data_IF_562360580910
#
_entry.id   IF_562360580910
#
_cell.length_a   1.000
_cell.length_b   1.000
_cell.length_c   1.000
_cell.angle_alpha   90.00
_cell.angle_beta   90.00
_cell.angle_gamma   90.00
#
_symmetry.space_group_name_H-M   'P 1'
#
loop_
_entity.id
_entity.type
_entity.pdbx_description
1 polymer ?
#
# COMPACT_ATOMS: atom_id res chain seq x y z
N UNK A 1 48.29 35.37 -32.09
CA UNK A 1 46.33 35.73 -31.75
C UNK A 1 46.35 34.70 -33.50
N UNK A 2 45.46 33.55 -32.88
CA UNK A 2 44.97 32.95 -33.95
C UNK A 2 44.07 32.91 -34.88
N UNK A 3 44.80 33.15 -36.38
CA UNK A 3 43.90 33.19 -37.58
C UNK A 3 43.38 32.02 -38.00
N UNK A 4 42.01 32.36 -38.38
CA UNK A 4 41.81 31.30 -39.48
C UNK A 4 41.55 31.74 -41.08
N UNK A 5 41.87 31.15 -42.09
CA UNK A 5 41.16 31.09 -43.40
C UNK A 5 40.11 30.95 -43.37
N UNK A 6 39.04 31.76 -43.67
CA UNK A 6 37.42 31.82 -44.50
C UNK A 6 37.22 31.48 -45.40
N UNK A 7 36.24 30.80 -45.63
CA UNK A 7 35.96 30.30 -47.11
C UNK A 7 36.17 30.81 -48.54
N UNK A 8 35.82 32.58 -48.03
CA UNK A 8 36.58 33.58 -49.09
C UNK A 8 37.74 33.68 -49.34
N UNK A 9 39.43 33.17 -48.78
CA UNK A 9 40.32 32.79 -48.79
C UNK A 9 41.42 33.97 -48.03
N UNK A 10 40.17 35.28 -47.27
CA UNK A 10 40.79 35.90 -46.16
C UNK A 10 40.83 35.66 -44.53
N UNK A 11 41.97 36.14 -44.38
CA UNK A 11 42.35 35.54 -42.87
C UNK A 11 41.29 36.30 -41.97
N UNK A 12 40.88 35.70 -40.85
CA UNK A 12 39.61 36.43 -39.85
C UNK A 12 40.34 36.20 -38.56
N UNK A 13 40.30 36.80 -37.65
CA UNK A 13 40.65 36.60 -36.02
C UNK A 13 39.45 36.01 -35.50
N UNK A 14 39.24 34.93 -34.88
CA UNK A 14 39.10 33.87 -33.89
C UNK A 14 39.08 34.62 -32.45
N UNK A 15 37.72 34.44 -32.08
CA UNK A 15 37.95 34.55 -30.26
C UNK A 15 38.67 33.64 -29.71
N UNK A 16 39.13 33.60 -28.63
CA UNK A 16 40.17 32.25 -27.77
C UNK A 16 39.20 31.55 -27.31
N UNK A 17 37.28 32.03 -27.28
CA UNK A 17 36.70 30.73 -26.26
C UNK A 17 36.44 29.88 -28.19
N UNK A 18 36.44 30.72 -29.18
CA UNK A 18 35.77 30.05 -30.51
C UNK A 18 36.98 28.83 -30.59
N UNK A 19 38.10 29.00 -30.55
CA UNK A 19 39.38 28.05 -30.63
C UNK A 19 39.06 26.93 -29.73
N UNK A 20 39.13 26.96 -28.25
CA UNK A 20 38.86 26.54 -27.57
C UNK A 20 37.58 25.45 -27.80
N UNK A 21 36.05 26.04 -28.45
CA UNK A 21 34.87 25.33 -28.55
C UNK A 21 35.83 23.93 -29.86
N UNK A 22 36.24 24.58 -30.52
CA UNK A 22 36.92 24.06 -31.83
C UNK A 22 37.70 22.49 -31.54
N UNK A 23 38.59 23.03 -30.47
CA UNK A 23 39.54 22.03 -29.66
C UNK A 23 38.86 20.67 -28.95
N UNK A 24 37.95 21.74 -28.04
CA UNK A 24 36.23 20.48 -27.18
C UNK A 24 35.70 20.21 -28.46
N UNK A 25 35.31 20.28 -29.66
CA UNK A 25 34.57 19.39 -30.27
C UNK A 25 35.34 18.03 -31.00
N UNK A 26 37.20 18.76 -31.25
CA UNK A 26 37.73 17.80 -31.93
C UNK A 26 38.16 16.51 -30.95
N UNK A 27 38.40 16.75 -29.99
CA UNK A 27 38.73 15.78 -28.57
C UNK A 27 37.37 15.10 -28.17
N UNK A 28 36.32 15.68 -28.54
CA UNK A 28 35.22 14.77 -28.47
C UNK A 28 34.93 13.97 -29.48
N UNK A 29 35.15 14.26 -30.74
CA UNK A 29 35.41 13.29 -31.88
C UNK A 29 36.15 12.57 -31.83
N UNK A 30 37.67 12.89 -31.41
CA UNK A 30 38.50 11.72 -31.19
C UNK A 30 38.23 10.75 -30.25
N UNK A 31 38.16 11.03 -29.14
CA UNK A 31 37.15 9.89 -28.05
C UNK A 31 35.81 9.37 -28.34
N UNK A 32 35.21 9.72 -29.28
CA UNK A 32 34.14 8.81 -29.56
C UNK A 32 34.37 8.09 -30.71
N UNK A 33 35.63 8.13 -31.57
CA UNK A 33 36.56 7.37 -32.33
C UNK A 33 37.88 6.64 -31.62
N UNK A 34 37.48 6.37 -30.84
CA UNK A 34 38.50 5.67 -29.70
C UNK A 34 37.43 4.67 -28.89
N UNK A 35 36.17 5.44 -28.45
CA UNK A 35 35.81 4.19 -28.21
C UNK A 35 34.70 3.18 -29.18
N UNK A 36 34.89 4.18 -29.87
CA UNK A 36 34.04 2.88 -31.70
C UNK A 36 35.51 1.72 -31.81
N UNK A 37 36.45 2.02 -31.43
CA UNK A 37 37.83 1.19 -31.62
C UNK A 37 37.73 0.22 -30.08
N UNK A 38 37.14 0.31 -29.24
CA UNK A 38 37.26 -0.83 -27.98
C UNK A 38 36.39 -1.90 -28.27
N UNK A 39 37.45 -3.19 -28.13
CA UNK A 39 36.99 -4.92 -28.59
C UNK A 39 35.47 -4.89 -27.81
N UNK A 40 34.95 -4.01 -26.63
CA UNK A 40 33.93 -4.02 -26.55
C UNK A 40 32.43 -3.49 -26.62
N UNK A 41 32.65 -2.41 -27.54
CA UNK A 41 31.81 -1.86 -28.55
C UNK A 41 31.68 -2.80 -29.83
N UNK A 42 32.49 -3.01 -30.08
CA UNK A 42 32.61 -3.81 -31.31
C UNK A 42 31.88 -4.61 -31.20
N UNK A 43 32.34 -6.18 -30.14
CA UNK A 43 31.22 -7.22 -29.74
C UNK A 43 29.84 -6.53 -29.52
N UNK A 44 29.35 -4.93 -29.20
CA UNK A 44 27.37 -5.18 -28.82
C UNK A 44 27.64 -4.46 -30.45
N UNK A 45 28.64 -3.89 -31.35
CA UNK A 45 27.53 -3.67 -32.81
C UNK A 45 27.36 -5.14 -33.32
N UNK A 46 28.47 -5.81 -33.49
CA UNK A 46 28.27 -7.53 -33.80
C UNK A 46 27.02 -8.15 -33.42
N UNK A 47 26.68 -7.82 -31.92
CA UNK A 47 25.70 -8.44 -31.40
C UNK A 47 24.71 -7.83 -32.05
N UNK A 48 24.18 -6.42 -31.99
CA UNK A 48 22.92 -6.28 -32.59
C UNK A 48 22.78 -5.72 -33.94
N UNK A 49 23.90 -6.46 -34.76
CA UNK A 49 23.73 -6.78 -36.32
C UNK A 49 23.44 -8.04 -36.40
N UNK A 50 23.75 -9.09 -35.80
CA UNK A 50 23.35 -10.41 -35.78
C UNK A 50 21.88 -10.64 -35.79
N UNK A 51 21.26 -9.58 -34.11
CA UNK A 51 19.85 -9.73 -33.46
C UNK A 51 19.10 -9.27 -34.85
N UNK A 52 19.56 -7.97 -35.06
CA UNK A 52 18.45 -7.55 -36.90
C UNK A 52 18.76 -8.65 -37.87
N UNK A 53 19.79 -8.85 -37.93
CA UNK A 53 20.09 -9.85 -39.20
C UNK A 53 18.80 -11.00 -39.10
N UNK A 54 18.66 -11.54 -37.76
CA UNK A 54 17.93 -12.87 -37.36
C UNK A 54 16.36 -12.21 -37.36
N UNK A 55 16.45 -10.96 -36.78
CA UNK A 55 15.03 -10.76 -37.02
C UNK A 55 14.43 -10.03 -38.40
N UNK A 56 15.52 -10.14 -39.02
CA UNK A 56 14.67 -9.97 -40.71
C UNK A 56 14.59 -10.77 -41.31
N UNK A 57 15.08 -12.27 -41.14
CA UNK A 57 14.70 -13.42 -41.50
C UNK A 57 13.16 -13.91 -41.18
N UNK A 58 12.91 -13.34 -39.71
CA UNK A 58 11.33 -13.75 -39.53
C UNK A 58 10.54 -12.39 -38.96
N UNK A 59 9.95 -11.69 -39.88
CA UNK A 59 9.35 -10.39 -39.28
C UNK A 59 8.17 -11.05 -38.77
N UNK A 60 7.61 -12.22 -38.72
CA UNK A 60 6.45 -12.27 -38.38
C UNK A 60 6.72 -12.89 -36.64
N UNK A 61 7.19 -13.32 -36.67
CA UNK A 61 8.02 -13.85 -35.60
C UNK A 61 8.11 -12.75 -34.70
N UNK A 62 9.10 -11.79 -35.35
CA UNK A 62 9.21 -10.53 -33.99
C UNK A 62 7.76 -10.22 -34.04
N UNK A 63 7.12 -9.16 -34.97
CA UNK A 63 5.77 -8.99 -34.79
C UNK A 63 4.92 -9.62 -33.44
N UNK A 64 4.77 -10.83 -33.58
CA UNK A 64 4.39 -11.76 -32.45
C UNK A 64 4.96 -11.77 -30.97
N UNK A 65 6.49 -11.55 -30.87
CA UNK A 65 6.99 -11.34 -29.61
C UNK A 65 6.88 -10.19 -29.81
N UNK A 66 7.02 -8.83 -30.29
CA UNK A 66 6.77 -7.47 -29.60
C UNK A 66 5.02 -7.54 -29.72
N UNK A 67 4.19 -7.95 -29.90
CA UNK A 67 2.42 -8.30 -29.82
C UNK A 67 2.71 -8.72 -28.21
N UNK A 68 3.03 -10.17 -28.11
CA UNK A 68 3.13 -10.53 -27.03
C UNK A 68 4.48 -9.72 -25.80
N UNK A 69 4.96 -9.59 -25.76
CA UNK A 69 5.82 -8.68 -24.79
C UNK A 69 5.07 -7.57 -24.40
N UNK A 70 4.60 -6.85 -25.38
CA UNK A 70 3.30 -5.21 -25.11
C UNK A 70 2.38 -5.73 -24.61
N UNK A 71 1.49 -7.18 -25.03
CA UNK A 71 0.61 -7.97 -23.88
C UNK A 71 0.70 -8.27 -22.54
N UNK A 72 1.82 -8.57 -22.15
CA UNK A 72 2.72 -9.04 -21.11
C UNK A 72 2.53 -7.67 -20.53
N UNK A 73 3.25 -6.47 -21.06
CA UNK A 73 3.33 -5.36 -20.07
C UNK A 73 1.96 -4.95 -19.92
N UNK A 74 1.38 -4.94 -20.63
CA UNK A 74 -0.15 -4.14 -20.45
C UNK A 74 -1.08 -5.50 -19.26
N UNK A 75 -0.83 -6.46 -19.16
CA UNK A 75 -1.04 -7.73 -18.32
C UNK A 75 -0.41 -7.02 -16.98
N UNK A 76 0.71 -6.84 -17.06
CA UNK A 76 1.48 -6.25 -15.23
C UNK A 76 0.86 -5.14 -14.87
N UNK A 77 1.01 -3.95 -15.83
CA UNK A 77 0.21 -2.88 -15.45
C UNK A 77 -1.34 -2.89 -14.79
N UNK A 78 -2.05 -3.67 -15.70
CA UNK A 78 -3.12 -3.80 -14.98
C UNK A 78 -3.29 -5.27 -13.66
N UNK A 79 -2.32 -5.96 -13.84
CA UNK A 79 -2.28 -6.84 -12.34
C UNK A 79 -1.50 -6.01 -11.24
N UNK A 80 -0.63 -4.74 -12.03
CA UNK A 80 -0.01 -3.81 -10.33
C UNK A 80 -1.15 -2.57 -9.89
N UNK A 81 -1.92 -2.59 -10.54
CA UNK A 81 -2.69 -1.43 -10.62
C UNK A 81 -4.29 -2.17 -9.29
N UNK A 82 -4.26 -3.58 -9.75
CA UNK A 82 -4.94 -4.62 -9.04
C UNK A 82 -4.76 -4.65 -7.64
N UNK A 83 -3.62 -5.27 -7.81
CA UNK A 83 -2.64 -5.49 -6.26
C UNK A 83 -2.61 -4.45 -5.19
N UNK A 84 -2.26 -2.70 -6.34
CA UNK A 84 -2.33 -1.97 -5.50
C UNK A 84 -3.93 -1.41 -4.69
N UNK A 85 -4.49 -1.60 -5.39
CA UNK A 85 -5.77 -1.26 -4.95
C UNK A 85 -5.93 -2.07 -3.46
N UNK A 86 -6.13 -3.50 -3.48
CA UNK A 86 -5.97 -4.38 -2.55
C UNK A 86 -5.25 -4.41 -1.62
N UNK A 87 -4.00 -3.80 -1.83
CA UNK A 87 -2.78 -3.27 -0.86
C UNK A 87 -3.76 -2.18 -0.02
N UNK A 88 -4.32 -0.96 -0.74
CA UNK A 88 -4.51 0.05 -0.06
C UNK A 88 -5.88 -0.05 0.99
N UNK A 89 -6.62 -1.18 0.10
CA UNK A 89 -7.86 -1.10 1.39
C UNK A 89 -7.35 -2.09 2.38
N UNK A 90 -6.35 -3.08 2.13
CA UNK A 90 -5.98 -3.68 3.30
C UNK A 90 -5.34 -2.84 4.23
N UNK A 91 -4.70 -2.18 3.72
CA UNK A 91 -3.80 -1.14 4.46
C UNK A 91 -4.70 -0.16 5.42
N UNK A 92 -5.67 0.17 4.58
CA UNK A 92 -6.91 0.92 5.83
C UNK A 92 -7.73 -0.18 6.97
N UNK A 93 -7.23 -1.10 6.83
CA UNK A 93 -7.57 -2.86 8.39
C UNK A 93 -6.54 -2.37 8.98
N UNK A 94 -5.11 -1.76 8.43
CA UNK A 94 -3.91 -1.48 9.73
C UNK A 94 -4.00 -0.29 10.23
N UNK A 95 -4.22 0.79 9.09
CA UNK A 95 -4.52 1.67 9.71
C UNK A 95 -5.92 2.01 10.55
N UNK A 96 -6.41 1.40 10.23
CA UNK A 96 -7.92 1.72 11.87
C UNK A 96 -7.45 1.02 12.63
N UNK A 97 -6.95 -0.03 12.79
CA UNK A 97 -6.08 -0.94 14.22
C UNK A 97 -5.30 0.14 14.78
N UNK A 98 -4.07 0.49 13.78
CA UNK A 98 -3.97 1.59 14.79
C UNK A 98 -3.90 2.71 15.51
N UNK A 99 -5.20 3.35 14.66
CA UNK A 99 -5.94 4.60 14.65
C UNK A 99 -6.75 4.26 16.07
N UNK A 100 -7.30 3.31 16.31
CA UNK A 100 -7.77 3.02 17.87
C UNK A 100 -7.01 3.06 19.00
N UNK A 101 -5.59 1.70 18.69
CA UNK A 101 -5.12 1.67 19.27
C UNK A 101 -4.03 3.19 20.35
N UNK A 102 -3.89 3.81 19.08
CA UNK A 102 -3.38 5.05 19.86
C UNK A 102 -4.16 6.18 20.22
N UNK A 103 -5.28 6.44 19.71
CA UNK A 103 -6.52 7.42 20.14
C UNK A 103 -6.81 7.31 21.27
N UNK A 104 -7.33 5.76 22.06
CA UNK A 104 -7.28 5.87 23.57
C UNK A 104 -7.02 6.38 24.49
N UNK A 105 -5.44 6.23 24.10
CA UNK A 105 -4.02 7.03 25.32
C UNK A 105 -5.07 8.40 25.29
N UNK A 106 -4.70 9.44 23.95
CA UNK A 106 -5.18 10.70 24.15
C UNK A 106 -6.70 11.11 24.93
N UNK A 107 -7.68 10.33 24.28
CA UNK A 107 -8.97 10.34 24.36
C UNK A 107 -9.30 9.90 26.36
N UNK A 108 -8.66 8.68 26.52
CA UNK A 108 -8.36 8.50 27.98
C UNK A 108 -8.45 9.59 29.10
N UNK A 109 -7.33 10.70 28.67
CA UNK A 109 -7.26 11.29 29.55
C UNK A 109 -8.13 12.52 29.98
N UNK A 110 -9.07 12.79 29.01
CA UNK A 110 -9.98 13.64 28.75
C UNK A 110 -11.24 12.67 29.10
N UNK A 111 -11.92 11.81 29.16
CA UNK A 111 -12.90 10.63 29.87
C UNK A 111 -12.68 10.87 31.24
N UNK A 112 -11.36 10.17 31.65
CA UNK A 112 -11.08 10.52 33.06
C UNK A 112 -11.64 12.13 33.96
N UNK A 113 -11.50 12.92 33.08
CA UNK A 113 -11.79 14.22 33.75
C UNK A 113 -13.46 14.84 33.89
N UNK A 114 -13.68 14.09 32.69
CA UNK A 114 -15.39 14.66 32.69
C UNK A 114 -16.15 13.66 33.47
N UNK A 115 -15.67 12.05 33.28
CA UNK A 115 -16.84 11.37 34.56
C UNK A 115 -16.31 11.17 35.69
N UNK A 116 -14.60 11.34 35.75
CA UNK A 116 -14.31 11.61 37.48
C UNK A 116 -14.05 10.63 37.74
N UNK A 117 -13.75 9.25 36.58
CA UNK A 117 -13.27 7.91 36.68
C UNK A 117 -12.07 7.54 37.44
N UNK A 118 -12.60 6.79 38.33
CA UNK A 118 -11.29 6.02 39.16
C UNK A 118 -10.03 5.12 38.77
N UNK A 119 -8.80 4.89 38.91
CA UNK A 119 -7.97 4.51 38.41
C UNK A 119 -8.86 2.98 37.44
N UNK A 120 -9.06 2.24 38.73
CA UNK A 120 -9.87 0.98 38.45
C UNK A 120 -10.48 0.98 36.80
N UNK A 121 -11.68 1.67 37.29
CA UNK A 121 -12.52 1.90 36.04
C UNK A 121 -12.02 2.38 34.69
N UNK A 122 -10.71 2.99 34.72
CA UNK A 122 -9.68 3.88 33.27
C UNK A 122 -9.51 2.25 32.97
N UNK A 123 -9.00 0.99 33.86
CA UNK A 123 -8.03 -0.14 33.73
C UNK A 123 -9.28 -0.52 33.11
N UNK A 124 -10.69 -0.99 33.61
CA UNK A 124 -11.58 -2.02 32.67
C UNK A 124 -12.34 -1.43 31.43
N UNK A 125 -11.75 0.19 31.51
CA UNK A 125 -12.56 0.25 29.81
C UNK A 125 -11.08 -0.20 28.65
N UNK A 126 -9.97 0.06 29.02
CA UNK A 126 -8.71 -0.37 28.49
C UNK A 126 -9.09 -1.84 28.25
N UNK A 127 -8.54 -3.08 29.40
CA UNK A 127 -8.81 -4.14 29.03
C UNK A 127 -9.90 -4.75 29.26
N UNK A 128 -11.36 -4.17 28.98
CA UNK A 128 -12.23 -5.27 28.24
C UNK A 128 -12.08 -4.93 26.65
N UNK A 129 -11.41 -3.93 25.84
CA UNK A 129 -11.03 -3.71 24.40
C UNK A 129 -10.42 -5.42 24.36
N UNK A 130 -9.05 -5.37 24.76
CA UNK A 130 -8.06 -6.71 24.73
C UNK A 130 -8.19 -7.94 24.72
N UNK A 131 -9.25 -8.02 25.83
CA UNK A 131 -10.14 -9.04 26.59
C UNK A 131 -11.28 -9.57 25.17
N UNK A 132 -11.99 -8.93 24.85
CA UNK A 132 -13.08 -8.88 24.01
C UNK A 132 -12.22 -9.19 22.21
N UNK A 133 -10.91 -8.62 22.06
CA UNK A 133 -10.27 -8.70 20.89
C UNK A 133 -9.47 -10.31 20.75
N UNK A 134 -9.15 -10.49 22.50
CA UNK A 134 -8.79 -11.91 21.88
C UNK A 134 -10.12 -13.40 21.96
N UNK A 135 -10.75 -13.02 22.60
CA UNK A 135 -12.24 -14.04 22.35
C UNK A 135 -12.30 -13.92 20.98
N UNK A 136 -12.50 -12.67 20.05
CA UNK A 136 -13.14 -12.33 18.93
C UNK A 136 -11.93 -13.34 18.44
N UNK A 137 -10.44 -12.74 18.25
CA UNK A 137 -9.86 -13.35 17.36
C UNK A 137 -9.19 -15.06 17.81
N UNK A 138 -9.93 -15.58 18.76
CA UNK A 138 -9.81 -17.42 18.52
C UNK A 138 -11.24 -17.44 17.88
N UNK A 139 -12.44 -16.79 17.74
CA UNK A 139 -13.48 -17.17 16.95
C UNK A 139 -13.44 -17.10 15.63
N UNK A 140 -12.51 -15.76 15.30
CA UNK A 140 -12.18 -15.80 13.87
C UNK A 140 -11.12 -16.81 12.97
N UNK A 141 -10.58 -16.96 13.93
CA UNK A 141 -10.00 -18.81 12.99
C UNK A 141 -10.26 -19.15 12.84
N UNK A 142 -11.83 -19.69 13.21
CA UNK A 142 -12.99 -20.75 12.60
C UNK A 142 -13.64 -20.14 11.97
N UNK A 143 -14.14 -18.61 11.90
CA UNK A 143 -15.11 -18.14 10.95
C UNK A 143 -14.29 -17.75 9.50
N UNK A 144 -12.99 -17.70 9.41
CA UNK A 144 -12.36 -17.62 8.42
C UNK A 144 -12.27 -18.47 7.72
N UNK A 145 -12.37 -19.85 7.97
CA UNK A 145 -12.31 -21.21 7.44
C UNK A 145 -13.56 -21.66 6.89
N UNK A 146 -14.92 -21.24 7.92
CA UNK A 146 -16.21 -21.21 6.97
C UNK A 146 -16.52 -20.59 6.46
N UNK A 147 -16.56 -19.45 6.53
CA UNK A 147 -17.07 -18.11 5.88
C UNK A 147 -16.24 -17.31 5.01
N UNK A 148 -14.86 -17.62 5.11
CA UNK A 148 -14.12 -17.13 4.01
C UNK A 148 -13.45 -15.62 4.82
N UNK A 149 -12.69 -14.79 4.14
CA UNK A 149 -11.77 -14.08 4.48
C UNK A 149 -12.39 -12.60 4.46
N UNK A 150 -13.18 -12.17 3.15
CA UNK A 150 -14.07 -11.18 2.74
C UNK A 150 -15.14 -10.97 3.61
N UNK A 151 -16.26 -11.42 4.11
CA UNK A 151 -16.92 -11.86 4.77
C UNK A 151 -16.92 -11.43 6.44
N UNK A 152 -15.85 -12.22 7.20
CA UNK A 152 -15.20 -11.58 8.22
C UNK A 152 -14.57 -10.33 8.28
N UNK A 153 -13.74 -9.78 7.52
CA UNK A 153 -13.43 -8.28 7.16
C UNK A 153 -14.58 -7.64 7.43
N UNK A 154 -15.43 -7.50 6.33
CA UNK A 154 -16.52 -6.83 6.48
C UNK A 154 -17.81 -7.11 7.47
N UNK A 155 -17.60 -8.25 8.49
CA UNK A 155 -18.27 -8.38 9.88
C UNK A 155 -17.54 -7.55 10.76
N UNK A 156 -15.96 -7.38 10.59
CA UNK A 156 -15.47 -6.79 11.34
C UNK A 156 -15.41 -5.16 11.33
N UNK A 157 -15.58 -4.61 10.36
CA UNK A 157 -15.41 -3.23 9.88
C UNK A 157 -17.09 -3.30 10.53
N UNK A 158 -18.20 -3.18 9.52
CA UNK A 158 -19.47 -3.10 10.48
C UNK A 158 -19.53 -3.46 12.03
N UNK A 159 -18.89 -4.19 12.54
CA UNK A 159 -18.79 -4.02 14.51
C UNK A 159 -17.84 -3.18 14.90
N UNK A 160 -17.19 -3.00 14.12
CA UNK A 160 -16.57 -1.59 14.25
C UNK A 160 -16.87 -0.48 14.13
N UNK A 161 -17.35 -0.17 13.18
CA UNK A 161 -18.30 1.11 12.64
C UNK A 161 -19.17 1.35 13.72
N UNK A 162 -20.46 0.21 14.04
CA UNK A 162 -21.52 0.18 15.01
C UNK A 162 -20.65 0.66 16.46
N UNK A 163 -19.26 0.46 17.05
CA UNK A 163 -18.77 0.34 18.15
C UNK A 163 -17.95 1.45 18.36
N UNK A 164 -17.50 2.12 17.30
CA UNK A 164 -16.72 3.48 17.16
C UNK A 164 -18.21 4.42 16.87
N UNK A 165 -19.31 4.61 16.29
CA UNK A 165 -20.63 5.32 16.77
C UNK A 165 -21.45 5.56 18.41
N UNK A 166 -21.19 4.12 18.52
CA UNK A 166 -21.56 3.93 20.41
C UNK A 166 -20.71 5.10 20.86
N UNK A 167 -19.28 4.84 20.69
CA UNK A 167 -18.27 5.26 21.86
C UNK A 167 -18.38 7.06 21.35
N UNK A 168 -18.66 7.44 19.91
CA UNK A 168 -18.76 8.78 19.89
C UNK A 168 -20.66 9.36 20.73
N UNK A 169 -21.11 8.28 20.51
CA UNK A 169 -22.73 9.01 21.44
C UNK A 169 -22.82 8.07 22.78
N UNK A 170 -21.30 8.00 23.57
CA UNK A 170 -21.44 7.64 24.69
C UNK A 170 -21.98 8.65 25.92
N UNK A 171 -22.79 8.03 26.97
CA UNK A 171 -23.15 9.69 27.98
C UNK A 171 -22.93 8.68 28.95
N UNK A 172 -22.47 7.53 29.28
CA UNK A 172 -22.54 6.86 30.56
C UNK A 172 -21.33 6.05 30.78
N UNK A 173 -20.43 5.83 31.91
CA UNK A 173 -19.30 4.66 31.95
C UNK A 173 -19.85 3.31 30.95
N UNK A 174 -20.88 2.81 31.29
CA UNK A 174 -21.34 1.43 30.93
C UNK A 174 -21.79 1.50 29.50
N UNK A 175 -21.83 2.66 28.81
CA UNK A 175 -22.31 2.93 27.53
C UNK A 175 -20.66 2.72 26.70
N UNK A 176 -19.55 3.32 27.45
CA UNK A 176 -18.34 3.92 26.87
C UNK A 176 -17.68 2.00 27.49
N UNK A 177 -17.67 1.56 27.95
CA UNK A 177 -17.42 0.10 28.49
C UNK A 177 -18.39 -0.97 27.10
N UNK A 178 -18.77 -0.83 26.74
CA UNK A 178 -19.83 -1.71 26.24
C UNK A 178 -19.65 -1.15 24.24
N UNK A 179 -19.21 0.01 23.94
CA UNK A 179 -18.86 0.34 22.75
C UNK A 179 -17.52 -0.19 22.90
N UNK A 180 -16.51 -0.41 24.08
CA UNK A 180 -14.90 -0.81 24.02
C UNK A 180 -14.90 -2.48 23.51
N UNK A 181 -16.30 -3.18 24.10
CA UNK A 181 -16.09 -4.29 23.91
C UNK A 181 -16.32 -4.78 22.07
N UNK A 182 -17.70 -3.85 22.11
CA UNK A 182 -18.20 -3.78 20.80
C UNK A 182 -16.57 -3.77 19.88
N UNK A 183 -15.75 -2.59 19.98
CA UNK A 183 -14.76 -2.23 19.12
C UNK A 183 -14.02 -3.33 19.23
N UNK A 184 -13.39 -3.66 20.07
CA UNK A 184 -12.71 -4.99 20.75
C UNK A 184 -12.94 -6.05 19.81
N UNK A 185 -14.02 -6.87 19.45
CA UNK A 185 -14.44 -8.00 18.92
C UNK A 185 -14.37 -7.55 17.33
N UNK A 186 -14.58 -6.43 16.89
CA UNK A 186 -14.47 -6.26 15.32
C UNK A 186 -12.78 -6.23 15.19
N UNK A 187 -11.99 -5.32 16.20
CA UNK A 187 -10.52 -5.13 16.03
C UNK A 187 -9.73 -6.53 15.67
N UNK A 188 -10.12 -7.49 16.78
CA UNK A 188 -9.72 -8.80 16.81
C UNK A 188 -9.77 -9.55 15.77
N UNK A 189 -11.55 -9.44 15.20
CA UNK A 189 -11.34 -10.49 14.02
C UNK A 189 -10.80 -9.94 12.91
N UNK A 190 -10.49 -8.35 12.36
CA UNK A 190 -9.85 -7.46 11.75
C UNK A 190 -7.96 -7.77 11.72
N UNK A 191 -7.53 -7.94 13.39
CA UNK A 191 -6.23 -8.00 13.01
C UNK A 191 -5.80 -9.58 12.38
N UNK A 192 -6.57 -10.33 12.75
CA UNK A 192 -5.67 -11.67 11.86
C UNK A 192 -6.09 -11.62 10.98
N UNK A 193 -7.46 -11.57 9.84
CA UNK A 193 -7.52 -11.67 8.68
C UNK A 193 -7.18 -10.70 8.01
N UNK A 194 -6.92 -9.43 8.28
CA UNK A 194 -6.55 -8.81 7.12
C UNK A 194 -5.16 -8.86 6.90
N UNK A 195 -4.01 -9.12 7.63
CA UNK A 195 -2.51 -9.68 6.98
C UNK A 195 -2.42 -11.23 6.28
N UNK A 196 -3.50 -12.02 6.97
CA UNK A 196 -3.94 -13.46 6.34
C UNK A 196 -4.52 -12.77 4.73
N UNK A 197 -5.53 -11.89 4.64
CA UNK A 197 -5.88 -11.82 3.02
C UNK A 197 -5.01 -11.31 2.52
N UNK A 198 -4.19 -10.31 3.07
CA UNK A 198 -2.62 -9.82 2.06
C UNK A 198 -2.42 -10.89 1.76
N UNK A 199 -1.79 -11.58 2.51
CA UNK A 199 -0.89 -12.70 2.38
C UNK A 199 -1.42 -13.77 1.22
N UNK A 200 -2.31 -14.10 1.00
CA UNK A 200 -3.33 -15.05 0.39
C UNK A 200 -3.33 -14.23 -0.80
N UNK A 201 -3.70 -12.89 -0.75
CA UNK A 201 -3.84 -12.45 -2.47
C UNK A 201 -2.79 -12.27 -3.03
N UNK A 202 -1.61 -11.77 -2.04
CA UNK A 202 0.15 -11.50 -2.64
C UNK A 202 0.66 -12.15 -4.04
N UNK A 203 1.17 -11.96 -4.62
CA UNK A 203 2.23 -12.82 -5.84
C UNK A 203 3.38 -12.92 -4.98
N UNK A 204 3.94 -14.24 -5.05
CA UNK A 204 4.99 -14.89 -3.73
C UNK A 204 5.93 -14.03 -3.47
N UNK A 205 6.47 -13.14 -4.67
CA UNK A 205 7.38 -12.25 -4.43
C UNK A 205 7.66 -11.42 -3.32
N UNK A 206 6.27 -10.39 -3.06
CA UNK A 206 6.03 -9.12 -3.13
C UNK A 206 5.22 -9.14 -1.01
N UNK A 207 4.90 -10.55 -1.39
CA UNK A 207 4.42 -11.31 0.22
C UNK A 207 4.71 -10.56 1.58
N UNK A 208 6.15 -10.60 1.77
CA UNK A 208 6.88 -10.49 2.69
C UNK A 208 6.78 -8.52 2.71
N UNK A 209 6.66 -7.56 1.68
CA UNK A 209 6.89 -6.12 1.88
C UNK A 209 5.17 -5.83 1.85
N UNK A 210 4.60 -6.38 1.36
CA UNK A 210 3.06 -6.14 1.70
C UNK A 210 2.72 -6.22 3.02
N UNK A 211 2.56 -7.47 3.97
CA UNK A 211 2.73 -7.71 5.15
C UNK A 211 3.23 -6.74 5.79
N UNK A 212 4.93 -6.36 5.31
CA UNK A 212 5.54 -4.97 6.08
C UNK A 212 4.95 -3.55 5.77
N UNK A 213 4.27 -3.34 4.74
CA UNK A 213 3.30 -2.11 4.51
C UNK A 213 2.15 -2.06 5.63
N UNK A 214 1.57 -3.33 5.78
CA UNK A 214 0.54 -3.35 6.74
C UNK A 214 0.86 -3.17 8.24
N UNK A 215 2.17 -3.57 8.75
CA UNK A 215 2.57 -3.35 10.00
C UNK A 215 3.23 -1.84 9.97
N UNK A 216 3.53 -0.98 8.78
CA UNK A 216 3.96 0.24 8.77
C UNK A 216 2.97 1.33 9.20
N UNK A 217 1.41 0.94 8.48
CA UNK A 217 0.11 1.62 8.46
C UNK A 217 -0.30 1.34 10.11
N UNK A 218 0.01 0.61 10.76
CA UNK A 218 -0.38 0.20 11.99
C UNK A 218 0.31 1.45 12.93
N UNK A 219 1.40 1.35 12.72
CA UNK A 219 2.71 2.42 13.51
C UNK A 219 2.02 3.71 12.84
N UNK A 220 1.56 4.51 11.46
CA UNK A 220 1.60 5.49 11.13
C UNK A 220 -0.09 5.69 11.18
N UNK A 221 -0.88 4.75 11.70
CA UNK A 221 -2.24 5.26 12.26
C UNK A 221 -2.34 5.50 13.77
N UNK A 222 -1.27 5.14 14.26
CA UNK A 222 -0.97 5.10 15.60
C UNK A 222 -0.26 6.54 16.07
N UNK A 223 0.44 7.16 15.37
CA UNK A 223 0.72 8.65 14.49
C UNK A 223 -0.18 9.59 14.79
N UNK A 224 -1.11 8.82 13.70
CA UNK A 224 -2.03 9.98 13.07
C UNK A 224 -3.16 10.37 14.34
N UNK A 225 -3.37 8.32 15.25
CA UNK A 225 -4.29 9.27 16.12
C UNK A 225 -3.68 9.92 16.90
N UNK A 226 -1.95 10.25 17.49
CA UNK A 226 -1.38 10.97 18.46
C UNK A 226 -1.53 12.62 18.01
N UNK A 227 -1.72 13.10 16.95
CA UNK A 227 -1.88 13.79 16.27
C UNK A 227 -2.96 14.62 16.45
N UNK A 228 -4.03 13.63 16.34
CA UNK A 228 -5.45 13.89 16.27
C UNK A 228 -5.98 14.03 18.02
N UNK A 229 -5.19 13.42 18.89
CA UNK A 229 -5.69 13.42 20.02
C UNK A 229 -5.12 14.93 20.25
N UNK A 230 -3.61 15.45 20.02
CA UNK A 230 -3.13 16.48 20.19
C UNK A 230 -4.06 18.16 19.98
N UNK A 231 -4.74 17.39 18.42
CA UNK A 231 -5.00 18.58 18.05
C UNK A 231 -6.52 18.82 18.60
N UNK A 232 -7.46 18.14 18.99
CA UNK A 232 -8.71 17.80 19.61
C UNK A 232 -8.43 18.34 21.20
N UNK A 233 -7.72 17.56 22.08
CA UNK A 233 -6.98 18.07 23.17
C UNK A 233 -7.58 20.31 23.56
N UNK A 234 -6.65 20.88 22.30
CA UNK A 234 -6.05 21.87 22.35
C UNK A 234 -7.42 22.76 22.07
N UNK A 235 -8.16 22.48 20.86
CA UNK A 235 -9.38 22.60 20.21
C UNK A 235 -10.63 22.60 21.43
N UNK A 236 -11.01 21.60 21.75
CA UNK A 236 -11.98 20.92 22.59
C UNK A 236 -12.06 20.23 23.72
N UNK A 237 -11.45 21.11 24.62
CA UNK A 237 -10.73 20.46 25.90
C UNK A 237 -12.61 19.14 26.91
N UNK A 238 -13.31 19.52 26.33
CA UNK A 238 -14.68 19.14 27.08
C UNK A 238 -14.87 17.97 26.21
N UNK A 239 -15.67 18.25 24.81
CA UNK A 239 -16.19 17.07 24.16
C UNK A 239 -15.02 16.26 22.64
N UNK A 240 -13.84 16.73 23.56
CA UNK A 240 -12.78 16.63 21.78
C UNK A 240 -13.09 14.82 22.01
N UNK A 241 -12.95 13.77 23.11
CA UNK A 241 -12.56 12.33 22.78
C UNK A 241 -13.80 12.23 22.37
N UNK A 242 -14.90 12.69 22.15
CA UNK A 242 -16.05 11.81 21.34
C UNK A 242 -15.77 11.95 20.08
N UNK A 243 -15.31 13.42 19.50
CA UNK A 243 -14.89 13.49 18.14
C UNK A 243 -13.86 12.33 18.01
N UNK A 244 -12.43 12.21 18.74
CA UNK A 244 -11.60 11.19 18.54
C UNK A 244 -11.79 9.70 17.99
N UNK A 245 -12.89 9.64 19.24
CA UNK A 245 -13.33 8.08 19.19
C UNK A 245 -14.45 8.27 17.81
N UNK A 246 -15.29 9.23 17.64
CA UNK A 246 -16.15 8.62 16.09
C UNK A 246 -15.32 9.22 15.13
N UNK A 247 -14.19 9.85 14.64
CA UNK A 247 -13.97 9.25 13.74
C UNK A 247 -13.45 8.86 13.19
N UNK A 248 -13.08 7.23 13.98
CA UNK A 248 -12.69 6.17 13.57
C UNK A 248 -13.54 5.38 12.40
N UNK A 249 -15.08 5.91 12.51
CA UNK A 249 -16.42 5.83 11.89
C UNK A 249 -15.79 5.82 10.51
N UNK A 250 -15.03 6.77 9.81
CA UNK A 250 -15.04 7.78 8.63
C UNK A 250 -14.09 5.98 7.99
N UNK A 251 -12.74 6.10 8.25
CA UNK A 251 -11.80 5.07 7.70
C UNK A 251 -13.06 3.46 7.82
N UNK A 252 -13.81 3.11 9.22
CA UNK A 252 -14.07 1.91 8.80
C UNK A 252 -15.14 1.73 8.10
N UNK A 253 -15.88 2.69 8.07
CA UNK A 253 -17.28 3.21 6.57
C UNK A 253 -16.66 2.91 5.45
N UNK A 254 -15.46 3.55 4.87
CA UNK A 254 -14.33 3.45 3.55
C UNK A 254 -14.13 1.95 3.52
N UNK A 255 -13.59 1.52 4.73
CA UNK A 255 -12.67 0.25 4.57
C UNK A 255 -13.85 -1.00 4.14
N UNK A 256 -15.06 -0.86 4.82
CA UNK A 256 -16.08 -1.40 4.97
C UNK A 256 -16.97 -1.43 3.05
N UNK A 257 -17.07 -0.31 2.88
CA UNK A 257 -17.73 0.05 1.01
C UNK A 257 -16.26 -0.53 0.43
N UNK A 258 -14.88 -0.52 1.01
CA UNK A 258 -14.19 -0.63 -0.32
C UNK A 258 -14.07 -2.24 -0.41
N UNK A 259 -14.19 -3.14 0.70
CA UNK A 259 -14.06 -4.60 0.92
C UNK A 259 -15.58 -4.81 0.33
N UNK A 260 -16.70 -4.10 0.00
CA UNK A 260 -17.42 -4.50 -0.94
C UNK A 260 -17.65 -5.23 -2.25
N UNK A 261 -16.15 -4.52 -3.13
CA UNK A 261 -15.77 -4.28 -4.40
C UNK A 261 -14.58 -5.34 -4.43
N UNK A 262 -14.24 -5.65 -3.19
CA UNK A 262 -13.24 -6.89 -3.26
C UNK A 262 -13.59 -7.99 -3.86
N UNK A 263 -12.75 -9.08 -4.35
CA UNK A 263 -13.02 -10.42 -4.50
C UNK A 263 -12.92 -11.73 -3.16
N UNK A 264 -13.40 -12.71 -2.66
CA UNK A 264 -12.88 -13.39 -1.96
C UNK A 264 -11.18 -13.93 -2.27
N UNK A 265 -10.39 -14.32 -0.91
CA UNK A 265 -9.24 -15.06 -1.11
C UNK A 265 -9.43 -16.17 -1.91
N UNK A 266 -8.62 -16.23 -2.86
CA UNK A 266 -8.66 -17.48 -3.93
C UNK A 266 -7.72 -18.54 -3.15
N UNK A 267 -7.05 -18.77 -1.97
CA UNK A 267 -6.68 -19.86 -1.17
C UNK A 267 -8.33 -20.70 -0.42
N UNK A 268 -9.13 -19.55 -0.46
CA UNK A 268 -10.63 -20.20 0.19
C UNK A 268 -11.15 -20.83 -0.79
N UNK A 269 -11.32 -20.24 -2.07
CA UNK A 269 -12.13 -20.78 -2.72
C UNK A 269 -11.47 -21.90 -3.37
N UNK A 270 -10.29 -21.85 -3.27
CA UNK A 270 -9.69 -23.29 -3.61
C UNK A 270 -9.95 -24.77 -2.78
N UNK A 271 -9.93 -24.30 -1.45
CA UNK A 271 -10.12 -24.77 -0.35
C UNK A 271 -11.94 -25.52 -0.46
N UNK A 272 -12.76 -24.51 -0.84
CA UNK A 272 -14.06 -24.92 -0.93
C UNK A 272 -14.79 -25.52 -2.30
N UNK A 273 -13.79 -26.02 -3.02
CA UNK A 273 -13.93 -26.84 -4.26
C UNK A 273 -14.18 -25.59 -5.34
N UNK A 274 -14.06 -24.69 -5.03
CA UNK A 274 -14.64 -23.56 -6.30
C UNK A 274 -13.50 -23.42 -6.94
N UNK A 275 -12.35 -24.44 -7.56
CA UNK A 275 -11.42 -23.99 -8.02
C UNK A 275 -11.63 -23.11 -9.74
N UNK A 276 -12.47 -22.98 -10.45
CA UNK A 276 -12.78 -22.28 -11.21
C UNK A 276 -12.86 -20.83 -10.77
N UNK A 277 -13.40 -20.64 -9.67
CA UNK A 277 -13.74 -18.73 -9.36
C UNK A 277 -12.02 -18.91 -8.45
N UNK A 278 -11.23 -19.97 -8.23
CA UNK A 278 -9.84 -19.53 -7.61
C UNK A 278 -8.83 -19.35 -8.77
N UNK A 279 -9.08 -19.73 -9.86
CA UNK A 279 -7.89 -19.43 -11.16
C UNK A 279 -8.01 -18.10 -11.58
N UNK A 280 -9.95 -17.34 -11.95
CA UNK A 280 -10.23 -16.67 -12.36
C UNK A 280 -9.38 -15.71 -11.38
N UNK A 281 -9.85 -16.03 -10.16
CA UNK A 281 -9.34 -14.27 -9.09
C UNK A 281 -7.41 -14.62 -9.21
N UNK A 282 -6.59 -15.77 -9.43
CA UNK A 282 -5.32 -15.65 -9.70
C UNK A 282 -4.80 -15.72 -10.80
N UNK A 283 -6.06 -15.74 -12.03
CA UNK A 283 -5.75 -15.11 -13.39
C UNK A 283 -5.48 -13.65 -13.55
N UNK A 284 -6.56 -12.91 -12.60
CA UNK A 284 -6.46 -11.45 -12.08
C UNK A 284 -5.56 -10.54 -11.59
N UNK A 285 -5.14 -11.68 -11.02
CA UNK A 285 -4.02 -10.77 -9.72
C UNK A 285 -2.19 -11.63 -9.77
N UNK A 286 -2.23 -12.43 -10.81
CA UNK A 286 -1.17 -13.10 -11.50
C UNK A 286 -0.72 -13.18 -12.57
N UNK A 287 0.30 -12.50 -13.21
CA UNK A 287 1.48 -13.43 -14.32
C UNK A 287 1.37 -14.81 -14.52
N UNK A 288 0.66 -15.66 -15.03
CA UNK A 288 0.92 -17.06 -15.29
C UNK A 288 1.41 -17.23 -16.77
#
# INVERSE_FOLDING_TARGET
MPLRRGANGGWQRISRAQVRREEAIAEAVRRTLELDSTPEYANDNAARKGTNAMNAQNPEGVYSDWASEGMRRVRADQVARRMRHLTTMAALGGFLFGYDTGVISGAMLMIRREFVLTPWQQEVVVSSTVLSAFFSSIAGGSLNRVWGRRPCILLAAAVFTVGSLVLGGAWSYRTLVLGRIIVGVGIGLASLTTPMYIAEMAAPTFRGQLVTINALLVTIGQFVAGMVDGVFHGLLPETGWRYMLGLATLPSMIMFLGFLALPESPRWLAMNHRQEDATKVLQQYRET
#
